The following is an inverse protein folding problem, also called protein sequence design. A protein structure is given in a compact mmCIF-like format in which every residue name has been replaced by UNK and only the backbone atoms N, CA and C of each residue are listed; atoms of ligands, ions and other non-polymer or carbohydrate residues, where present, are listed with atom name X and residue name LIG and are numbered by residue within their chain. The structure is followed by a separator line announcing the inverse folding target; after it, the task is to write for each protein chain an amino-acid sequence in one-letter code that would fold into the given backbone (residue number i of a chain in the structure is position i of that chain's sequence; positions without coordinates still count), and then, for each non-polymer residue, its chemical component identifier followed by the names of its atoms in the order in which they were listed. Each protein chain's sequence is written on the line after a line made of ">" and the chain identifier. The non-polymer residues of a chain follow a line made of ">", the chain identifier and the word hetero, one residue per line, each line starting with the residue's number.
data_IF_403915725155
#
_entry.id   IF_403915725155
#
_cell.length_a   1.000
_cell.length_b   1.000
_cell.length_c   1.000
_cell.angle_alpha   90.00
_cell.angle_beta   90.00
_cell.angle_gamma   90.00
#
_symmetry.space_group_name_H-M   'P 1'
#
loop_
_entity.id
_entity.type
_entity.pdbx_description
1 polymer ?
#
# COMPACT_ATOMS: atom_id res chain seq x y z
N UNK A 1 1.70 -1.12 19.37
CA UNK A 1 1.67 -1.69 18.30
C UNK A 1 1.81 -1.85 17.15
N UNK A 2 2.55 -1.52 15.83
CA UNK A 2 2.53 -1.04 14.91
C UNK A 2 1.66 -1.97 13.58
N UNK A 3 0.55 -1.81 13.19
CA UNK A 3 0.59 -2.66 11.84
C UNK A 3 1.15 -3.21 11.18
N UNK A 4 1.71 -2.09 10.07
CA UNK A 4 2.72 -2.12 9.56
C UNK A 4 4.43 -1.12 10.01
N UNK A 5 5.38 -1.71 8.82
CA UNK A 5 6.59 -1.61 9.07
C UNK A 5 7.33 -0.63 7.93
N UNK A 6 7.62 0.40 7.64
CA UNK A 6 8.34 1.43 6.28
C UNK A 6 9.83 0.83 6.13
N UNK A 7 10.34 0.37 5.35
CA UNK A 7 11.91 0.38 4.61
C UNK A 7 11.86 1.88 4.34
N UNK A 8 12.67 3.07 5.36
CA UNK A 8 12.27 4.29 5.00
C UNK A 8 13.64 4.74 3.48
N UNK A 9 14.68 3.93 3.61
CA UNK A 9 15.75 3.51 2.34
C UNK A 9 14.92 3.60 0.43
N UNK A 10 13.87 2.64 0.89
CA UNK A 10 12.78 2.05 -0.47
C UNK A 10 11.43 2.74 -0.18
N UNK A 11 10.86 3.63 0.31
CA UNK A 11 9.99 4.20 0.25
C UNK A 11 9.77 5.50 -0.37
N UNK A 12 9.30 5.65 -1.55
CA UNK A 12 9.26 7.07 -2.37
C UNK A 12 8.03 7.71 -1.99
N UNK A 13 7.51 7.92 -1.02
CA UNK A 13 6.52 8.55 -0.37
C UNK A 13 5.06 8.69 -1.71
N UNK A 14 4.88 7.77 -2.17
CA UNK A 14 4.42 7.97 -3.43
C UNK A 14 2.75 7.72 -2.68
N UNK A 15 2.34 7.85 -1.69
CA UNK A 15 0.70 7.98 -1.27
C UNK A 15 0.01 6.26 -1.83
N UNK A 16 0.20 5.86 -2.48
CA UNK A 16 -0.50 4.45 -2.89
C UNK A 16 -1.09 3.53 -2.11
N UNK A 17 -0.28 2.94 -0.79
CA UNK A 17 -0.80 2.48 0.58
C UNK A 17 -1.97 3.14 0.53
N UNK A 18 -1.69 4.53 0.86
CA UNK A 18 -3.02 5.12 1.76
C UNK A 18 -4.28 5.22 0.29
N UNK A 19 -4.23 5.60 -0.98
CA UNK A 19 -5.09 5.35 -2.06
C UNK A 19 -6.20 4.33 -1.80
N UNK A 20 -5.05 2.99 -2.53
CA UNK A 20 -5.44 1.78 -2.38
C UNK A 20 -5.72 1.20 -0.90
N UNK A 21 -5.98 1.72 0.05
CA UNK A 21 -6.47 0.93 1.48
C UNK A 21 -7.92 0.78 1.35
N UNK A 22 -8.72 -0.12 1.14
CA UNK A 22 -9.96 0.05 0.92
C UNK A 22 -10.91 0.38 2.54
N UNK A 23 -10.47 0.38 3.59
CA UNK A 23 -10.93 0.73 4.64
C UNK A 23 -10.34 2.27 5.22
N UNK A 24 -9.43 2.93 4.02
CA UNK A 24 -9.33 4.11 4.52
C UNK A 24 -8.39 4.39 5.93
N UNK A 25 -7.25 3.57 6.15
CA UNK A 25 -6.93 3.16 7.77
C UNK A 25 -5.54 3.67 7.92
N UNK A 26 -4.49 4.37 6.73
CA UNK A 26 -3.84 4.97 6.39
C UNK A 26 -3.77 6.44 6.06
N UNK A 27 -2.20 7.39 6.74
CA UNK A 27 -2.44 8.49 6.35
C UNK A 27 -1.02 8.98 6.21
N UNK A 28 -1.08 10.16 6.05
CA UNK A 28 0.79 10.85 6.02
C UNK A 28 1.04 11.22 6.83
N UNK A 29 2.21 10.94 7.53
CA UNK A 29 3.15 11.64 8.79
C UNK A 29 3.27 13.28 7.75
N UNK A 30 3.70 14.13 8.92
CA UNK A 30 4.41 15.07 8.50
C UNK A 30 5.49 15.09 7.79
N UNK A 31 6.30 14.00 7.63
CA UNK A 31 7.80 13.51 6.87
C UNK A 31 7.34 12.82 5.56
N UNK A 32 5.93 12.86 5.81
CA UNK A 32 5.87 12.00 4.39
C UNK A 32 5.39 10.38 4.54
N UNK A 33 5.89 9.96 5.32
CA UNK A 33 5.89 8.35 5.38
C UNK A 33 4.29 7.90 5.83
N UNK A 34 3.57 7.32 5.33
CA UNK A 34 2.51 6.57 5.59
C UNK A 34 2.56 6.18 7.44
N UNK A 35 1.48 6.14 7.59
CA UNK A 35 1.35 5.83 9.57
C UNK A 35 -0.19 5.33 9.44
N UNK A 36 -0.64 4.06 10.29
CA UNK A 36 -1.74 3.84 10.42
C UNK A 36 -2.77 5.41 11.33
N UNK A 37 -3.78 5.10 10.91
CA UNK A 37 -4.68 6.36 11.64
C UNK A 37 -5.17 5.15 12.81
N UNK A 38 -5.51 5.99 13.98
CA UNK A 38 -5.81 5.57 15.14
C UNK A 38 -6.88 4.64 15.39
N UNK A 39 -7.81 4.54 14.30
CA UNK A 39 -8.71 3.49 14.52
C UNK A 39 -8.45 2.52 14.07
N UNK A 40 -7.10 2.52 13.29
CA UNK A 40 -6.51 1.29 12.07
C UNK A 40 -6.29 -0.10 13.08
N UNK A 41 -5.81 0.05 14.22
CA UNK A 41 -6.04 -1.11 14.74
C UNK A 41 -7.41 -2.18 15.31
N UNK A 42 -7.93 -1.39 15.23
CA UNK A 42 -9.56 -2.23 15.23
C UNK A 42 -10.33 -2.55 14.65
N UNK A 43 -9.78 -1.48 12.96
CA UNK A 43 -10.64 -1.76 11.73
C UNK A 43 -9.93 -2.14 10.92
N UNK A 44 -8.53 -3.02 10.63
CA UNK A 44 -7.53 -3.39 9.83
C UNK A 44 -8.11 -4.50 9.47
N UNK A 45 -9.02 -5.17 8.80
CA UNK A 45 -9.25 -6.57 8.49
C UNK A 45 -7.91 -6.74 7.92
N UNK A 46 -6.86 -6.91 7.39
CA UNK A 46 -5.79 -7.52 7.32
C UNK A 46 -5.87 -8.46 5.63
N UNK A 47 -6.53 -7.17 5.08
CA UNK A 47 -6.37 -7.71 3.67
C UNK A 47 -5.46 -7.33 2.95
N UNK A 48 -4.26 -6.76 2.72
CA UNK A 48 -2.61 -6.73 2.69
C UNK A 48 -2.66 -6.19 1.55
N UNK A 49 -3.71 -5.20 1.02
CA UNK A 49 -3.23 -4.28 0.16
C UNK A 49 -1.94 -2.94 0.30
N UNK A 50 -1.74 -2.56 1.32
CA UNK A 50 -0.99 -1.64 1.34
C UNK A 50 0.59 -2.18 0.82
N UNK A 51 1.04 -3.68 1.49
CA UNK A 51 1.85 -4.39 0.68
C UNK A 51 1.79 -4.59 -0.53
N UNK A 52 0.56 -5.27 -1.46
CA UNK A 52 0.68 -5.78 -2.70
C UNK A 52 1.01 -4.81 -3.61
N UNK A 53 0.54 -3.43 -3.28
CA UNK A 53 0.69 -2.31 -4.22
C UNK A 53 1.63 -1.47 -4.45
N UNK A 54 2.53 -1.54 -3.19
CA UNK A 54 3.89 -1.11 -2.96
C UNK A 54 5.10 -1.65 -4.10
N UNK A 55 4.84 -1.34 -5.18
CA UNK A 55 5.75 -1.52 -6.28
C UNK A 55 7.25 -1.52 -5.67
N UNK A 56 7.71 -0.44 -4.45
CA UNK A 56 9.15 0.12 -4.42
C UNK A 56 9.40 -1.34 -3.36
N UNK A 57 8.37 -2.29 -2.58
CA UNK A 57 9.04 -3.09 -1.45
C UNK A 57 9.42 -2.55 0.01
N UNK A 58 8.95 -1.20 0.29
CA UNK A 58 8.67 -0.78 1.14
C UNK A 58 8.05 -0.52 2.21
N UNK A 59 6.93 -1.16 2.46
CA UNK A 59 6.35 -1.09 3.06
C UNK A 59 5.66 -2.65 3.64
N UNK A 60 5.56 -3.32 4.70
CA UNK A 60 5.55 -4.78 5.48
C UNK A 60 4.19 -4.17 6.53
N UNK A 61 3.43 -5.54 6.24
CA UNK A 61 2.63 -5.46 7.66
C UNK A 61 2.51 -6.75 8.27
N UNK A 62 2.33 -6.53 9.69
CA UNK A 62 2.49 -7.23 11.21
C UNK A 62 2.00 -8.80 10.20
N UNK A 63 0.64 -9.35 9.96
CA UNK A 63 0.11 -10.64 9.75
C UNK A 63 0.44 -10.95 8.08
N UNK A 64 0.13 -9.75 7.06
CA UNK A 64 0.00 -10.12 5.85
C UNK A 64 1.46 -9.91 5.35
N UNK A 65 2.26 -11.14 4.46
CA UNK A 65 3.65 -11.18 4.01
C UNK A 65 3.01 -10.98 2.41
N UNK A 66 3.70 -9.69 1.69
CA UNK A 66 3.98 -9.93 0.27
C UNK A 66 4.29 -11.63 -0.53
N UNK A 67 3.36 -11.84 -1.02
CA UNK A 67 4.19 -12.78 -2.35
C UNK A 67 5.34 -12.95 -2.46
N UNK A 68 6.69 -13.04 -2.03
CA UNK A 68 8.29 -13.39 -2.50
C UNK A 68 8.34 -14.30 -3.97
N UNK A 69 6.96 -14.95 -4.76
CA UNK A 69 7.33 -16.20 -5.15
C UNK A 69 7.24 -15.16 -6.84
N UNK A 70 7.17 -13.76 -6.94
CA UNK A 70 6.97 -12.74 -8.38
C UNK A 70 7.15 -11.13 -8.08
N UNK A 71 8.57 -11.03 -7.90
CA UNK A 71 9.00 -9.54 -7.51
C UNK A 71 8.06 -8.53 -8.25
N UNK A 72 7.61 -8.93 -9.40
CA UNK A 72 7.40 -7.93 -10.25
C UNK A 72 5.58 -7.98 -10.29
N UNK A 73 5.06 -8.55 -9.31
CA UNK A 73 3.74 -8.86 -8.88
C UNK A 73 3.42 -7.37 -8.81
N UNK A 74 3.76 -6.43 -7.93
CA UNK A 74 3.14 -5.44 -7.55
C UNK A 74 2.98 -4.45 -9.01
N UNK A 75 4.20 -4.20 -9.59
CA UNK A 75 4.43 -4.02 -10.96
C UNK A 75 3.42 -4.25 -11.70
N UNK A 76 3.20 -5.57 -12.22
CA UNK A 76 2.06 -5.83 -13.13
C UNK A 76 0.34 -5.68 -12.48
N UNK A 77 0.28 -5.67 -11.46
CA UNK A 77 -0.68 -4.93 -10.60
C UNK A 77 -1.06 -3.52 -11.04
N UNK A 78 0.07 -2.67 -10.93
CA UNK A 78 0.03 -1.69 -11.16
C UNK A 78 -0.79 -0.88 -12.58
N UNK A 79 0.30 -1.56 -13.34
CA UNK A 79 0.17 -1.29 -14.94
C UNK A 79 -1.39 -1.59 -14.95
N UNK A 80 -2.29 -2.59 -14.80
CA UNK A 80 -3.40 -2.90 -14.89
C UNK A 80 -4.28 -1.78 -14.24
N UNK A 81 -4.01 -1.60 -13.10
CA UNK A 81 -4.84 -0.48 -12.57
C UNK A 81 -4.79 0.81 -13.67
N UNK A 82 -3.39 0.84 -14.08
CA UNK A 82 -3.25 2.70 -14.72
C UNK A 82 -4.06 2.34 -16.32
N UNK A 83 -3.95 0.74 -16.73
CA UNK A 83 -4.63 0.29 -18.33
C UNK A 83 -6.05 0.46 -17.62
N UNK A 84 -6.77 0.10 -16.87
CA UNK A 84 -8.20 0.12 -16.30
C UNK A 84 -8.81 2.03 -15.62
N UNK A 85 -8.12 2.80 -15.36
CA UNK A 85 -7.77 4.23 -14.91
C UNK A 85 -7.78 4.75 -16.37
N UNK A 86 -6.82 4.63 -17.04
CA UNK A 86 -6.84 5.33 -18.18
C UNK A 86 -8.83 4.80 -19.38
N UNK A 87 -8.93 3.58 -19.24
CA UNK A 87 -10.29 3.37 -20.17
C UNK A 87 -11.49 4.19 -19.34
N UNK A 88 -11.33 4.68 -17.90
CA UNK A 88 -12.63 4.79 -17.55
C UNK A 88 -12.17 6.74 -17.68
N UNK A 89 -11.47 7.34 -18.05
CA UNK A 89 -11.11 8.45 -18.26
C UNK A 89 -11.38 9.10 -19.76
N UNK A 90 -11.21 8.02 -20.33
CA UNK A 90 -11.19 7.75 -22.14
C UNK A 90 -12.85 8.19 -22.32
N UNK A 91 -13.94 7.89 -22.20
CA UNK A 91 -14.88 8.90 -22.30
C UNK A 91 -15.44 10.47 -21.83
#
# INVERSE_FOLDING_TARGET
>A
MSLIHIEEDKCAKCGRCIVFCPMGLLENKPDGFPQPTKEAYQRCVNCGYCVDICIFDALFHKIRKRNANSKDAALKRYETLLKRGVKKNAK
#
